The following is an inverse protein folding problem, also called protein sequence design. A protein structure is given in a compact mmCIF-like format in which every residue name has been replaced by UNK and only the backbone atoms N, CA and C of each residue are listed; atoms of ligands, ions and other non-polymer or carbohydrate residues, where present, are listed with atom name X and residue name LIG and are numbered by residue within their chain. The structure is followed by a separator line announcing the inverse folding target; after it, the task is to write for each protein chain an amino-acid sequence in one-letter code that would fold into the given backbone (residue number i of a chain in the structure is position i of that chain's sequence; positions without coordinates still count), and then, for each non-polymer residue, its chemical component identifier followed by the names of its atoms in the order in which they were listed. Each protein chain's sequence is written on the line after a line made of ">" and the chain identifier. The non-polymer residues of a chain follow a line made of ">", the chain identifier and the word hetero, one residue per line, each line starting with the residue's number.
data_IF_732671975106
#
_entry.id   IF_732671975106
#
_cell.length_a   1.000
_cell.length_b   1.000
_cell.length_c   1.000
_cell.angle_alpha   90.00
_cell.angle_beta   90.00
_cell.angle_gamma   90.00
#
_symmetry.space_group_name_H-M   'P 1'
#
loop_
_entity.id
_entity.type
_entity.pdbx_description
1 polymer ?
#
# COMPACT_ATOMS: atom_id res chain seq x y z
N UNK A 1 -24.45 -4.26 6.06
CA UNK A 1 -23.07 -3.60 6.27
C UNK A 1 -21.72 -4.17 7.03
N UNK A 2 -22.04 -4.78 8.52
CA UNK A 2 -21.43 -5.08 8.90
C UNK A 2 -20.80 -6.15 8.84
N UNK A 3 -21.98 -7.22 9.04
CA UNK A 3 -21.01 -9.15 7.86
C UNK A 3 -20.14 -8.43 7.06
N UNK A 4 -20.52 -8.23 5.63
CA UNK A 4 -19.53 -8.04 5.00
C UNK A 4 -18.44 -6.68 5.26
N UNK A 5 -18.42 -6.11 6.46
CA UNK A 5 -17.22 -5.37 6.96
C UNK A 5 -16.06 -6.35 7.66
N UNK A 6 -16.68 -6.98 8.47
CA UNK A 6 -15.89 -8.03 9.08
C UNK A 6 -15.66 -9.24 7.95
N UNK A 7 -16.92 -9.69 7.38
CA UNK A 7 -15.81 -10.81 6.17
C UNK A 7 -14.91 -10.22 5.10
N UNK A 8 -14.70 -9.25 4.55
CA UNK A 8 -14.17 -8.29 4.03
C UNK A 8 -12.37 -8.37 4.73
N UNK A 9 -12.90 -7.37 5.73
CA UNK A 9 -11.67 -7.49 6.85
C UNK A 9 -10.81 -9.04 7.39
N UNK A 10 -11.71 -10.13 7.94
CA UNK A 10 -10.99 -11.04 8.04
C UNK A 10 -10.54 -11.83 7.25
N UNK A 11 -11.02 -12.04 6.09
CA UNK A 11 -10.93 -12.58 4.65
C UNK A 11 -9.16 -12.01 4.24
N UNK A 12 -9.34 -10.57 4.21
CA UNK A 12 -7.77 -10.20 3.60
C UNK A 12 -6.73 -10.51 4.32
N UNK A 13 -7.13 -11.15 5.60
CA UNK A 13 -6.05 -11.94 6.43
C UNK A 13 -5.65 -13.55 5.80
N UNK A 14 -6.50 -13.94 5.45
CA UNK A 14 -6.38 -15.65 4.55
C UNK A 14 -5.52 -15.06 2.71
N UNK A 15 -6.56 -14.25 2.46
CA UNK A 15 -5.69 -13.57 1.21
C UNK A 15 -4.01 -13.18 1.19
N UNK A 16 -3.53 -12.10 2.64
CA UNK A 16 -2.46 -12.10 2.75
C UNK A 16 -2.01 -13.55 2.84
N UNK A 17 -2.26 -14.51 3.55
CA UNK A 17 -1.63 -15.69 3.74
C UNK A 17 -1.73 -16.73 2.26
N UNK A 18 -2.21 -16.33 1.25
CA UNK A 18 -2.11 -16.97 0.24
C UNK A 18 -1.32 -16.29 -0.55
N UNK A 19 -0.62 -15.24 -0.89
CA UNK A 19 -0.16 -14.02 -1.14
C UNK A 19 1.22 -14.66 -0.97
N UNK A 20 1.64 -14.97 0.25
CA UNK A 20 2.99 -14.80 1.53
C UNK A 20 3.13 -16.30 0.42
N UNK A 21 2.27 -17.34 0.68
CA UNK A 21 2.83 -18.82 0.22
C UNK A 21 3.15 -18.65 -1.52
N UNK A 22 2.56 -17.96 -2.09
CA UNK A 22 2.47 -18.37 -3.72
C UNK A 22 3.73 -17.30 -4.24
N UNK A 23 3.58 -15.75 -3.50
CA UNK A 23 4.88 -14.87 -3.94
C UNK A 23 6.20 -14.53 -2.56
N UNK A 24 6.56 -15.57 -2.64
CA UNK A 24 7.31 -15.60 -0.85
C UNK A 24 8.41 -14.56 -1.36
N UNK A 25 8.97 -14.59 -2.35
CA UNK A 25 10.31 -14.01 -3.01
C UNK A 25 10.26 -12.54 -2.57
N UNK A 26 8.69 -12.03 -3.58
CA UNK A 26 8.53 -10.75 -3.33
C UNK A 26 7.95 -10.14 -1.87
N UNK A 27 8.20 -10.91 -1.40
CA UNK A 27 7.72 -10.11 0.34
C UNK A 27 9.26 -10.55 0.73
N UNK A 28 10.11 -11.63 0.78
CA UNK A 28 11.98 -11.60 1.31
C UNK A 28 12.81 -10.06 0.69
N UNK A 29 12.28 -10.09 -1.15
CA UNK A 29 12.74 -8.81 -1.23
C UNK A 29 12.50 -7.85 -1.19
N UNK A 30 11.32 -7.81 -0.43
CA UNK A 30 10.66 -6.04 0.30
C UNK A 30 10.98 -5.95 2.06
N UNK A 31 11.35 -6.89 2.63
CA UNK A 31 11.85 -7.39 3.65
C UNK A 31 13.33 -6.63 3.75
N UNK A 32 13.94 -7.17 2.47
CA UNK A 32 15.40 -6.82 2.87
C UNK A 32 15.58 -5.76 2.59
N UNK A 33 14.40 -4.93 1.78
CA UNK A 33 15.15 -4.30 1.33
C UNK A 33 14.59 -2.75 2.90
N UNK A 34 13.78 -2.96 3.60
CA UNK A 34 13.34 -2.45 4.46
C UNK A 34 14.15 -2.74 5.72
N UNK A 35 15.15 -3.79 5.87
CA UNK A 35 16.02 -4.81 6.66
C UNK A 35 17.37 -3.44 6.25
N UNK A 36 17.84 -3.13 4.91
CA UNK A 36 18.86 -2.68 4.41
C UNK A 36 18.79 -0.77 4.36
N UNK A 37 17.65 -0.50 5.11
CA UNK A 37 17.32 0.71 5.19
C UNK A 37 17.44 0.73 6.33
N UNK A 38 17.05 0.04 7.49
CA UNK A 38 17.53 0.01 9.15
C UNK A 38 18.91 0.45 9.08
N UNK A 39 19.62 -0.92 8.80
CA UNK A 39 21.35 -0.75 8.85
C UNK A 39 22.00 0.52 8.55
N UNK A 40 21.34 1.36 7.83
CA UNK A 40 22.03 2.63 7.10
C UNK A 40 21.28 3.43 8.48
N UNK A 41 20.31 3.39 8.93
CA UNK A 41 19.53 3.97 9.44
C UNK A 41 20.50 4.00 11.02
N UNK A 42 20.81 2.49 11.41
CA UNK A 42 21.89 2.57 12.46
C UNK A 42 23.11 3.01 12.35
N UNK A 43 23.70 3.13 10.55
CA UNK A 43 25.36 3.43 10.96
C UNK A 43 24.97 5.11 11.20
N UNK A 44 24.05 5.71 10.92
CA UNK A 44 24.34 7.09 10.58
C UNK A 44 24.08 7.70 11.82
N UNK A 45 23.55 6.86 12.89
CA UNK A 45 23.50 7.16 14.53
C UNK A 45 21.51 7.63 14.47
N UNK A 46 20.79 6.88 13.56
CA UNK A 46 19.06 7.47 13.37
C UNK A 46 18.51 6.67 14.89
N UNK A 47 18.84 5.37 15.25
CA UNK A 47 18.63 4.89 16.81
C UNK A 47 19.73 5.09 17.80
N UNK A 48 20.73 6.18 18.16
CA UNK A 48 21.57 6.36 18.55
C UNK A 48 20.55 6.99 20.51
N UNK A 49 21.11 6.74 21.60
CA UNK A 49 20.56 7.02 22.86
C UNK A 49 20.58 8.81 22.62
N UNK A 50 21.45 9.52 22.07
CA UNK A 50 21.26 10.95 22.21
C UNK A 50 20.30 11.33 20.75
N UNK A 51 19.42 12.58 21.69
CA UNK A 51 18.79 12.76 20.77
C UNK A 51 18.57 13.68 19.56
N UNK A 52 20.03 14.56 19.77
CA UNK A 52 20.65 15.33 18.88
C UNK A 52 21.17 14.50 17.56
N UNK A 53 22.25 13.73 17.74
CA UNK A 53 22.17 12.44 17.12
C UNK A 53 21.64 11.83 16.09
N UNK A 54 19.95 11.73 16.96
CA UNK A 54 18.88 11.01 16.16
C UNK A 54 18.41 12.10 15.58
N UNK A 55 18.15 12.96 15.72
CA UNK A 55 17.57 14.40 14.66
C UNK A 55 18.24 14.65 13.75
N UNK A 56 19.93 15.05 13.68
CA UNK A 56 20.93 14.99 12.56
C UNK A 56 20.91 13.83 11.65
N UNK A 57 20.75 12.83 12.20
CA UNK A 57 20.26 11.15 11.45
C UNK A 57 19.32 11.28 10.43
N UNK A 58 17.99 11.52 11.29
CA UNK A 58 16.52 11.72 10.83
C UNK A 58 17.12 12.78 9.30
N UNK A 59 17.40 13.08 8.56
CA UNK A 59 17.61 14.73 8.02
C UNK A 59 19.29 14.31 6.86
N UNK A 60 19.70 13.11 7.23
CA UNK A 60 20.77 12.56 6.56
C UNK A 60 19.68 12.44 4.95
N UNK A 61 20.47 12.80 4.00
CA UNK A 61 20.60 12.68 2.33
C UNK A 61 20.07 10.91 1.98
N UNK A 62 21.22 10.41 2.20
CA UNK A 62 21.38 8.50 1.96
C UNK A 62 20.45 8.28 3.03
N UNK A 63 19.61 8.09 4.16
CA UNK A 63 18.61 8.08 4.88
C UNK A 63 17.09 8.27 3.81
N UNK A 64 16.82 9.26 3.15
CA UNK A 64 16.05 9.76 1.93
C UNK A 64 15.90 9.24 0.91
N UNK A 65 17.29 8.80 0.26
CA UNK A 65 17.67 8.08 -0.78
C UNK A 65 17.00 7.14 -0.59
N UNK A 66 17.38 6.00 0.11
CA UNK A 66 16.92 4.66 0.56
C UNK A 66 15.02 4.42 0.61
N UNK A 67 14.63 5.56 1.33
CA UNK A 67 12.96 5.58 1.09
C UNK A 67 12.03 5.60 -0.36
N UNK A 68 12.95 6.11 -1.58
CA UNK A 68 12.34 5.92 -2.77
C UNK A 68 12.64 4.59 -3.19
N UNK A 69 13.41 3.76 -3.47
CA UNK A 69 13.68 2.42 -3.66
C UNK A 69 12.21 1.58 -3.11
N UNK A 70 12.47 1.85 -1.52
CA UNK A 70 11.30 1.26 -0.64
C UNK A 70 10.20 1.35 -0.83
N UNK A 71 9.88 3.09 -1.42
CA UNK A 71 8.40 3.13 -1.68
C UNK A 71 7.92 2.44 -3.24
N UNK A 72 8.74 2.44 -3.85
CA UNK A 72 8.58 1.88 -5.00
C UNK A 72 8.29 0.50 -4.85
N UNK A 73 8.94 -0.39 -4.13
CA UNK A 73 8.62 -1.94 -3.52
C UNK A 73 7.70 -1.72 -2.98
N UNK A 74 7.03 -0.92 -2.29
CA UNK A 74 5.76 -0.90 -1.17
C UNK A 74 4.94 -0.94 -2.55
N UNK A 75 4.92 -0.13 -3.84
CA UNK A 75 3.73 -0.27 -4.70
C UNK A 75 3.29 -1.03 -5.89
N UNK A 76 4.53 -2.13 -6.07
CA UNK A 76 5.16 -2.68 -6.91
C UNK A 76 4.12 -4.64 -5.90
N UNK A 77 4.96 -4.40 -4.86
CA UNK A 77 4.17 -5.30 -3.93
C UNK A 77 2.89 -5.29 -4.17
N UNK A 78 2.03 -4.10 -3.94
CA UNK A 78 0.40 -4.23 -4.16
C UNK A 78 -0.08 -4.02 -5.47
N UNK A 79 0.76 -3.80 -6.45
CA UNK A 79 0.62 -4.20 -7.95
C UNK A 79 0.37 -5.46 -7.87
N UNK A 80 1.53 -6.46 -7.54
CA UNK A 80 1.53 -7.74 -8.00
C UNK A 80 0.70 -8.60 -7.07
N UNK A 81 0.45 -8.06 -5.46
CA UNK A 81 -0.68 -8.52 -4.83
C UNK A 81 -1.88 -8.37 -5.67
N UNK A 82 -2.62 -7.91 -5.86
CA UNK A 82 -3.86 -7.23 -6.64
C UNK A 82 -4.11 -8.40 -7.88
N UNK A 83 -3.32 -8.24 -8.69
CA UNK A 83 -2.90 -9.44 -9.96
C UNK A 83 -2.74 -11.09 -9.23
N UNK A 84 -1.89 -10.99 -8.51
CA UNK A 84 -2.14 -12.57 -8.04
C UNK A 84 -3.30 -13.24 -7.00
N UNK A 85 -4.29 -11.79 -6.35
CA UNK A 85 -5.65 -12.39 -5.85
C UNK A 85 -6.92 -12.46 -6.90
N UNK A 86 -6.75 -11.66 -7.79
CA UNK A 86 -7.47 -11.26 -9.23
C UNK A 86 -7.45 -12.88 -10.05
N UNK A 87 -6.21 -13.30 -10.84
CA UNK A 87 -5.75 -14.01 -11.27
C UNK A 87 -5.82 -15.77 -11.01
N UNK A 88 -5.64 -15.82 -9.33
CA UNK A 88 -5.07 -16.87 -8.96
C UNK A 88 -3.91 -17.53 -9.63
N UNK A 89 -3.09 -16.62 -10.32
CA UNK A 89 -2.05 -17.88 -11.05
C UNK A 89 -0.65 -16.64 -10.77
N UNK A 90 -0.16 -17.33 -10.34
CA UNK A 90 1.64 -16.76 -10.84
C UNK A 90 2.26 -16.61 -11.31
N UNK A 91 2.05 -17.49 -12.69
CA UNK A 91 2.45 -16.74 -14.05
C UNK A 91 1.97 -15.89 -14.70
N UNK A 92 0.28 -15.97 -14.44
CA UNK A 92 -0.01 -14.23 -15.10
C UNK A 92 -0.04 -13.11 -14.32
N UNK A 93 0.08 -12.93 -12.73
CA UNK A 93 0.50 -11.74 -11.91
C UNK A 93 1.98 -11.24 -12.64
N UNK A 94 2.76 -12.20 -12.47
CA UNK A 94 4.11 -11.69 -12.62
C UNK A 94 4.47 -11.46 -14.04
N UNK A 95 3.47 -11.36 -15.33
CA UNK A 95 3.44 -11.10 -16.33
C UNK A 95 2.20 -10.31 -17.20
N UNK A 96 2.66 -9.06 -16.31
CA UNK A 96 1.75 -8.09 -16.41
C UNK A 96 1.98 -7.28 -17.80
N UNK A 97 0.40 -7.26 -18.54
CA UNK A 97 0.80 -6.75 -19.93
C UNK A 97 1.08 -5.58 -20.17
N UNK A 98 1.37 -4.31 -20.81
CA UNK A 98 1.98 -3.43 -21.22
C UNK A 98 1.15 -2.43 -20.78
N UNK A 99 0.09 -3.06 -21.14
CA UNK A 99 -1.52 -1.98 -20.39
C UNK A 99 -1.48 -1.73 -19.31
N UNK A 100 -1.27 -2.92 -18.51
CA UNK A 100 -1.19 -2.75 -16.81
C UNK A 100 -0.40 -1.96 -16.30
N UNK A 101 1.14 -2.36 -17.02
CA UNK A 101 2.12 -1.46 -16.39
C UNK A 101 2.16 0.44 -16.68
N UNK A 102 1.80 0.39 -18.20
CA UNK A 102 1.58 1.91 -18.48
C UNK A 102 0.25 2.75 -17.40
N UNK A 103 -1.05 1.35 -17.01
CA UNK A 103 -1.87 2.44 -16.50
C UNK A 103 -1.41 2.44 -14.78
N UNK A 104 -0.62 1.38 -14.49
CA UNK A 104 -0.17 1.26 -13.05
C UNK A 104 0.66 2.02 -12.38
N UNK A 105 1.67 3.25 -13.59
CA UNK A 105 2.49 3.82 -13.48
C UNK A 105 1.85 5.10 -13.23
N UNK A 106 0.62 5.46 -13.44
CA UNK A 106 -0.11 6.57 -13.25
C UNK A 106 -0.73 6.10 -11.48
N UNK A 107 -0.99 4.79 -11.52
CA UNK A 107 -1.52 4.79 -9.45
C UNK A 107 0.18 5.17 -8.80
N UNK A 108 1.51 4.85 -9.33
CA UNK A 108 2.52 5.17 -8.37
C UNK A 108 2.68 6.55 -8.79
N UNK A 109 2.37 7.46 -9.56
CA UNK A 109 2.75 8.72 -9.90
C UNK A 109 1.74 9.19 -8.86
N UNK A 110 0.71 8.76 -8.35
CA UNK A 110 -0.65 9.33 -7.45
C UNK A 110 -0.10 8.67 -6.26
N UNK A 111 0.23 8.18 -5.44
CA UNK A 111 0.87 7.45 -4.23
C UNK A 111 2.28 8.68 -4.28
N UNK A 112 3.35 8.60 -5.28
CA UNK A 112 4.29 9.49 -5.19
C UNK A 112 4.29 10.98 -4.96
N UNK A 113 2.73 11.64 -5.47
CA UNK A 113 3.09 13.05 -5.41
C UNK A 113 2.61 13.50 -3.53
N UNK A 114 1.40 12.97 -3.23
CA UNK A 114 1.42 13.34 -1.69
C UNK A 114 2.54 13.13 -1.15
N UNK A 115 3.17 11.78 -1.33
CA UNK A 115 4.51 10.84 -0.30
C UNK A 115 5.35 12.06 -0.86
N UNK A 116 5.99 12.57 -1.31
CA UNK A 116 6.80 13.72 -2.10
C UNK A 116 6.58 15.07 -1.06
N UNK A 117 5.33 15.48 -0.85
CA UNK A 117 4.97 16.41 -0.89
C UNK A 117 4.89 16.23 0.92
N UNK A 118 4.65 15.40 1.33
CA UNK A 118 5.15 14.89 3.20
C UNK A 118 6.31 15.06 3.54
N UNK A 119 7.18 14.38 2.59
CA UNK A 119 9.15 14.09 2.51
C UNK A 119 9.53 15.55 2.07
N UNK A 120 9.39 16.21 1.36
CA UNK A 120 9.98 17.72 0.96
C UNK A 120 9.19 18.61 1.76
N UNK A 121 8.40 18.55 1.89
CA UNK A 121 7.23 20.11 2.45
C UNK A 121 8.75 20.87 2.98
N UNK A 122 9.59 20.85 3.54
CA UNK A 122 10.25 21.61 4.06
C UNK A 122 10.96 22.33 2.65
N UNK A 123 12.09 21.78 2.57
CA UNK A 123 12.50 22.11 0.86
C UNK A 123 11.55 22.45 -0.26
N UNK A 124 10.35 22.51 -0.17
CA UNK A 124 9.68 22.85 -0.82
C UNK A 124 8.87 24.26 -0.54
N UNK A 125 8.57 24.62 0.77
CA UNK A 125 8.32 25.61 1.07
C UNK A 125 9.66 26.46 1.74
N UNK A 126 10.64 26.44 1.71
CA UNK A 126 11.69 27.25 1.61
C UNK A 126 12.40 28.13 0.19
N UNK A 127 11.81 27.19 -0.55
CA UNK A 127 12.02 27.71 -2.14
C UNK A 127 11.37 29.05 -2.62
N UNK A 128 9.50 29.50 -1.53
CA UNK A 128 9.16 30.15 -1.57
C UNK A 128 8.95 31.16 -0.35
N UNK A 129 10.27 30.80 0.33
CA UNK A 129 10.14 31.78 2.04
C UNK A 129 8.94 31.34 2.71
N UNK A 130 8.04 30.23 2.66
CA UNK A 130 7.60 29.79 3.42
C UNK A 130 7.58 28.57 4.56
N UNK A 131 9.72 28.35 4.49
CA UNK A 131 9.55 27.16 5.68
C UNK A 131 9.61 27.41 7.09
N UNK A 132 8.74 28.05 7.72
CA UNK A 132 8.10 27.79 9.19
C UNK A 132 7.57 27.12 9.29
N UNK A 133 7.83 26.42 10.94
CA UNK A 133 7.36 25.09 11.32
C UNK A 133 5.91 25.13 10.80
N UNK A 134 4.94 25.71 11.06
CA UNK A 134 3.50 25.22 10.35
C UNK A 134 3.13 25.38 9.47
N UNK A 135 3.63 25.80 8.09
CA UNK A 135 3.67 26.10 6.99
C UNK A 135 3.82 24.06 6.32
N UNK A 136 5.23 24.35 7.14
CA UNK A 136 5.80 22.80 6.70
C UNK A 136 4.89 21.49 7.64
N UNK A 137 4.01 21.69 8.46
CA UNK A 137 3.22 20.84 9.47
C UNK A 137 1.97 20.74 8.38
N UNK A 138 1.51 22.16 8.27
CA UNK A 138 0.32 22.39 7.10
C UNK A 138 0.24 21.45 5.64
N UNK A 139 1.00 21.57 5.23
CA UNK A 139 1.97 20.57 3.57
C UNK A 139 1.61 19.38 3.97
N UNK A 140 2.40 18.94 5.08
CA UNK A 140 2.38 17.31 5.53
C UNK A 140 1.51 16.80 5.71
N UNK A 141 0.21 17.38 6.78
CA UNK A 141 -1.01 17.38 6.99
C UNK A 141 -1.62 17.17 5.49
N UNK A 142 -1.75 18.02 4.86
CA UNK A 142 -2.88 17.98 3.40
C UNK A 142 -2.17 16.67 2.57
N UNK A 143 -1.07 16.83 2.44
CA UNK A 143 -0.16 15.45 1.55
C UNK A 143 -0.44 14.14 2.57
N UNK A 144 -0.61 13.99 3.26
CA UNK A 144 -0.68 12.92 4.04
C UNK A 144 -2.55 12.70 4.25
N UNK A 145 -3.72 13.44 4.57
CA UNK A 145 -4.67 13.99 4.72
C UNK A 145 -5.04 12.92 3.03
N UNK A 146 -4.83 13.75 2.16
CA UNK A 146 -5.28 13.59 1.16
C UNK A 146 -4.86 12.26 0.47
N UNK A 147 -4.02 11.53 0.59
CA UNK A 147 -3.51 10.51 0.23
C UNK A 147 -4.74 9.36 0.70
N UNK A 148 -4.79 9.60 2.11
CA UNK A 148 -5.42 8.50 3.12
C UNK A 148 -7.50 8.75 2.70
N UNK A 149 -7.60 10.56 2.66
CA UNK A 149 -8.93 10.54 2.23
C UNK A 149 -9.18 9.67 0.33
N UNK A 150 -8.61 10.22 -0.59
CA UNK A 150 -8.37 9.98 -2.07
C UNK A 150 -8.71 8.59 -2.07
N UNK A 151 -7.46 7.47 -1.53
CA UNK A 151 -7.90 6.57 -1.65
C UNK A 151 -8.59 5.47 -2.03
N UNK A 152 -9.66 5.41 -0.90
CA UNK A 152 -11.20 4.87 -1.07
C UNK A 152 -12.13 5.06 -2.09
N UNK A 153 -12.10 6.31 -2.56
CA UNK A 153 -12.97 6.76 -4.01
C UNK A 153 -12.31 6.18 -5.17
N UNK A 154 -10.42 5.67 -5.25
CA UNK A 154 -9.96 5.70 -5.88
C UNK A 154 -9.41 3.94 -6.14
N UNK A 155 -9.95 3.06 -5.54
CA UNK A 155 -10.00 1.62 -5.23
C UNK A 155 -10.61 0.74 -6.82
N UNK A 156 -11.30 1.20 -7.37
CA UNK A 156 -11.04 0.36 -8.51
C UNK A 156 -11.08 0.66 -9.42
N UNK A 157 -10.14 1.71 -9.43
CA UNK A 157 -9.26 2.11 -10.70
C UNK A 157 -8.18 1.76 -10.19
N UNK A 158 -7.57 1.47 -8.78
CA UNK A 158 -6.31 1.08 -8.60
C UNK A 158 -6.44 -0.89 -9.21
N UNK A 159 -7.40 -1.12 -8.74
CA UNK A 159 -7.60 -2.56 -9.34
C UNK A 159 -7.62 -2.63 -10.51
N UNK A 160 -8.12 -1.65 -11.66
CA UNK A 160 -8.23 -1.59 -12.83
C UNK A 160 -6.70 -1.74 -13.71
N UNK A 161 -6.17 -0.87 -13.20
CA UNK A 161 -4.93 -0.27 -13.85
C UNK A 161 -4.17 -1.49 -13.56
N UNK A 162 -3.98 -2.12 -12.67
CA UNK A 162 -3.06 -3.31 -11.44
C UNK A 162 -3.19 -4.76 -12.90
N UNK A 163 -4.50 -4.92 -13.52
CA UNK A 163 -5.19 -6.35 -14.49
C UNK A 163 -4.82 -5.42 -16.06
N UNK A 164 -4.75 -3.84 -16.30
CA UNK A 164 -4.48 -3.49 -17.49
C UNK A 164 -5.82 -3.41 -18.16
N UNK A 165 -7.04 -3.49 -17.25
CA UNK A 165 -8.02 -3.19 -17.73
C UNK A 165 -8.65 -1.73 -17.68
N UNK A 166 -9.85 -1.41 -18.31
CA UNK A 166 -10.41 -0.11 -18.71
C UNK A 166 -11.26 0.36 -18.07
N UNK A 167 -12.10 -0.45 -17.19
CA UNK A 167 -13.50 -0.83 -16.68
C UNK A 167 -13.79 0.86 -15.90
N UNK A 168 -12.45 1.27 -14.96
CA UNK A 168 -12.67 1.72 -14.73
C UNK A 168 -11.30 3.25 -14.40
N UNK A 169 -12.16 4.31 -14.50
CA UNK A 169 -10.46 5.28 -14.49
C UNK A 169 -11.07 5.90 -13.25
N UNK A 170 -10.21 6.89 -12.69
CA UNK A 170 -10.02 8.01 -11.46
C UNK A 170 -11.71 8.47 -11.24
N UNK A 171 -12.21 9.22 -11.99
CA UNK A 171 -13.42 9.61 -11.99
C UNK A 171 -14.76 8.59 -11.83
N UNK A 172 -14.70 7.67 -12.73
CA UNK A 172 -15.56 6.21 -12.57
C UNK A 172 -15.44 5.61 -11.21
N UNK A 173 -14.27 5.54 -10.77
CA UNK A 173 -13.97 4.97 -9.80
C UNK A 173 -15.00 5.90 -8.13
N UNK A 174 -14.63 6.84 -8.34
CA UNK A 174 -15.01 7.63 -7.17
C UNK A 174 -16.89 8.05 -7.28
N UNK A 175 -16.87 7.73 -8.76
CA UNK A 175 -19.03 8.64 -9.08
C UNK A 175 -19.65 6.85 -8.22
N UNK A 176 -18.90 5.25 -8.62
CA UNK A 176 -19.54 4.64 -8.43
C UNK A 176 -19.04 3.82 -7.08
N UNK A 177 -18.38 4.27 -6.34
CA UNK A 177 -18.18 4.23 -4.60
C UNK A 177 -19.31 5.20 -4.05
N UNK A 178 -19.06 6.24 -4.11
CA UNK A 178 -20.35 7.48 -3.72
C UNK A 178 -19.97 7.37 -2.44
N UNK A 179 -21.46 6.85 -1.99
CA UNK A 179 -21.64 6.28 0.11
C UNK A 179 -20.66 4.97 0.55
N UNK A 180 -20.19 3.98 -0.56
CA UNK A 180 -19.30 2.93 -0.01
C UNK A 180 -18.44 3.80 0.49
N UNK A 181 -18.02 5.21 0.04
CA UNK A 181 -16.52 5.31 0.78
C UNK A 181 -16.38 5.63 1.73
N UNK A 182 -17.61 6.02 2.78
CA UNK A 182 -16.84 6.06 4.35
C UNK A 182 -16.93 4.54 5.16
N UNK A 183 -17.20 3.09 4.25
CA UNK A 183 -17.03 1.89 4.59
C UNK A 183 -16.03 1.54 3.82
N UNK A 184 -15.34 1.74 2.74
CA UNK A 184 -14.11 1.55 2.19
C UNK A 184 -13.02 1.93 3.21
N UNK A 185 -13.05 3.37 3.39
CA UNK A 185 -12.46 3.86 4.33
C UNK A 185 -12.36 3.48 5.80
N UNK A 186 -13.28 3.26 6.29
CA UNK A 186 -13.14 2.73 7.50
C UNK A 186 -12.73 1.26 7.80
N UNK A 187 -12.86 0.37 6.88
CA UNK A 187 -11.96 -0.80 6.34
C UNK A 187 -10.34 -0.91 6.14
N UNK A 188 -10.48 0.71 5.02
CA UNK A 188 -8.94 1.00 5.28
C UNK A 188 -8.02 1.25 6.52
N UNK A 189 -8.95 1.84 7.27
CA UNK A 189 -8.08 2.53 8.12
C UNK A 189 -7.80 1.24 9.31
N UNK A 190 -9.21 0.81 9.45
CA UNK A 190 -9.00 -0.27 10.33
C UNK A 190 -7.76 -1.86 9.78
N UNK A 191 -7.73 -1.46 8.77
CA UNK A 191 -6.50 -2.57 8.22
C UNK A 191 -5.05 -2.03 8.43
N UNK A 192 -5.19 -0.60 8.15
CA UNK A 192 -3.49 0.07 8.29
C UNK A 192 -3.16 0.35 9.05
N UNK A 193 -4.11 1.21 10.05
CA UNK A 193 -3.69 2.01 11.29
C UNK A 193 -3.15 0.79 12.05
N UNK A 194 -3.68 0.07 12.95
CA UNK A 194 -2.95 -1.11 13.66
C UNK A 194 -1.30 -1.86 13.41
N UNK A 195 -1.08 -1.84 11.64
CA UNK A 195 0.19 -2.20 11.37
C UNK A 195 0.81 -0.92 11.60
N UNK A 196 1.07 -0.27 11.00
CA UNK A 196 1.09 1.20 11.08
C UNK A 196 1.46 1.79 12.26
N UNK A 197 1.24 1.41 13.66
CA UNK A 197 1.19 1.81 14.64
C UNK A 197 2.70 0.61 15.45
N UNK A 198 2.18 -0.82 15.20
CA UNK A 198 3.29 -1.34 15.12
C UNK A 198 4.62 -1.20 14.70
N UNK A 199 4.60 -0.76 13.59
CA UNK A 199 5.93 0.24 12.74
C UNK A 199 6.50 0.75 13.47
N UNK A 200 5.78 1.93 13.63
CA UNK A 200 6.05 2.91 14.28
C UNK A 200 6.50 2.57 15.69
N UNK A 201 5.89 1.68 16.63
CA UNK A 201 6.63 1.59 17.86
C UNK A 201 7.68 0.91 18.04
N UNK A 202 8.08 -0.10 16.95
CA UNK A 202 9.07 -0.72 16.75
C UNK A 202 10.78 -0.17 16.49
N UNK A 203 10.29 0.83 15.51
CA UNK A 203 11.07 1.78 15.18
C UNK A 203 11.72 2.55 17.09
N UNK A 204 10.65 3.57 17.44
CA UNK A 204 10.72 3.90 18.33
C UNK A 204 11.07 4.04 19.28
N UNK A 205 10.96 2.13 20.36
CA UNK A 205 11.33 1.47 21.64
C UNK A 205 12.73 0.98 20.95
N UNK A 206 12.90 0.59 20.04
CA UNK A 206 14.54 0.76 19.10
C UNK A 206 15.53 1.75 19.25
N UNK A 207 14.75 2.85 19.52
CA UNK A 207 16.06 3.89 19.51
C UNK A 207 16.61 3.98 21.40
N UNK A 208 17.67 3.99 20.94
CA UNK A 208 18.72 4.08 22.52
C UNK A 208 19.11 2.45 23.04
N UNK A 209 18.65 1.54 22.66
CA UNK A 209 18.44 -0.18 22.85
C UNK A 209 19.83 -0.37 22.37
N UNK A 210 19.87 -1.66 23.62
CA UNK A 210 21.57 -2.32 23.17
C UNK A 210 21.04 -3.51 22.12
N UNK A 211 22.10 -3.73 21.18
CA UNK A 211 22.10 -4.24 19.95
C UNK A 211 21.32 -5.86 19.96
N UNK A 212 21.44 -6.58 21.17
CA UNK A 212 20.89 -7.55 20.87
C UNK A 212 19.37 -7.17 21.13
N UNK A 213 18.51 -6.03 21.47
CA UNK A 213 17.31 -5.42 21.47
C UNK A 213 16.93 -4.60 20.37
N UNK A 214 17.90 -4.10 19.86
CA UNK A 214 17.84 -2.98 18.71
C UNK A 214 17.67 -4.16 17.56
N UNK A 215 18.43 -4.95 16.53
CA UNK A 215 18.51 -6.01 16.49
C UNK A 215 17.21 -6.97 15.30
N UNK A 216 17.00 -7.44 16.45
CA UNK A 216 15.23 -8.59 16.65
C UNK A 216 14.60 -7.63 16.56
N UNK A 217 13.89 -6.09 16.88
CA UNK A 217 13.23 -5.42 16.66
C UNK A 217 13.24 -4.53 15.04
N UNK A 218 14.32 -4.43 14.90
CA UNK A 218 14.82 -3.71 13.35
C UNK A 218 13.77 -4.64 12.49
N UNK A 219 14.22 -6.50 12.09
CA UNK A 219 14.06 -7.54 11.82
C UNK A 219 12.58 -7.73 12.04
N UNK A 220 11.88 -7.84 13.11
CA UNK A 220 10.41 -7.63 13.13
C UNK A 220 9.44 -6.32 12.61
N UNK A 221 10.37 -4.85 12.24
CA UNK A 221 9.83 -4.52 11.51
C UNK A 221 9.61 -4.69 10.03
N UNK A 222 10.76 -4.61 9.55
CA UNK A 222 11.01 -5.58 8.34
C UNK A 222 9.86 -6.48 7.77
N UNK A 223 9.84 -7.40 8.88
CA UNK A 223 8.62 -8.41 8.44
C UNK A 223 7.18 -7.78 8.42
N UNK A 224 6.74 -6.78 9.47
CA UNK A 224 5.54 -6.08 9.30
C UNK A 224 5.20 -5.42 8.14
N UNK A 225 6.42 -4.48 7.63
CA UNK A 225 5.71 -3.75 6.45
C UNK A 225 5.51 -4.85 5.37
N UNK A 226 6.07 -5.56 5.06
CA UNK A 226 5.20 -6.70 3.64
C UNK A 226 4.22 -7.05 4.26
N UNK A 227 3.73 -7.57 5.66
CA UNK A 227 2.27 -7.92 5.91
C UNK A 227 1.53 -6.98 5.69
N UNK A 228 1.72 -5.84 5.94
CA UNK A 228 1.18 -4.50 5.76
C UNK A 228 0.57 -4.25 4.55
N UNK A 229 1.46 -4.12 4.00
CA UNK A 229 1.72 -3.43 2.41
C UNK A 229 0.19 -4.58 1.79
N UNK A 230 0.61 -6.15 1.85
CA UNK A 230 -0.03 -7.33 1.34
C UNK A 230 -1.49 -7.16 1.56
N UNK A 231 -1.47 -7.02 2.95
CA UNK A 231 -3.37 -7.06 3.92
C UNK A 231 -4.12 -5.81 3.66
N UNK A 232 -3.15 -4.47 3.27
CA UNK A 232 -3.80 -3.58 2.75
C UNK A 232 -4.41 -3.51 1.31
N UNK A 233 -3.39 -4.37 0.45
CA UNK A 233 -4.32 -4.85 -0.76
C UNK A 233 -5.07 -5.45 -1.08
N UNK A 234 -4.95 -6.34 0.03
CA UNK A 234 -5.74 -7.43 -0.25
C UNK A 234 -7.40 -6.85 0.12
N UNK A 235 -7.26 -5.97 1.52
CA UNK A 235 -8.88 -5.12 1.66
C UNK A 235 -9.02 -4.26 0.59
N UNK A 236 -8.37 -3.67 0.05
CA UNK A 236 -8.98 -2.58 -1.25
C UNK A 236 -9.28 -3.68 -2.23
N UNK A 237 -8.69 -4.66 -2.43
CA UNK A 237 -9.40 -5.79 -3.72
C UNK A 237 -10.93 -6.16 -2.99
N UNK A 238 -11.10 -6.30 -1.71
CA UNK A 238 -12.11 -6.85 -1.43
C UNK A 238 -13.41 -5.64 -1.35
N UNK A 239 -12.86 -4.45 -1.04
CA UNK A 239 -13.54 -3.14 -1.14
C UNK A 239 -13.94 -2.56 -2.36
N UNK A 240 -13.08 -2.94 -3.59
CA UNK A 240 -13.46 -2.54 -4.50
C UNK A 240 -14.65 -3.99 -5.15
N UNK A 241 -13.90 -5.17 -5.08
CA UNK A 241 -15.57 -6.01 -5.46
C UNK A 241 -16.60 -6.05 -4.58
N UNK A 242 -16.68 -5.66 -3.96
CA UNK A 242 -17.90 -5.25 -2.88
C UNK A 242 -18.93 -4.06 -2.97
N UNK A 243 -18.04 -2.89 -3.54
CA UNK A 243 -18.66 -1.65 -4.38
C UNK A 243 -19.27 -2.30 -5.72
N UNK A 244 -18.29 -3.31 -6.35
CA UNK A 244 -19.10 -3.04 -8.03
C UNK A 244 -20.05 -4.00 -7.45
N UNK A 245 -20.03 -5.31 -7.15
CA UNK A 245 -21.44 -5.96 -6.74
C UNK A 245 -22.69 -5.06 -6.37
N UNK A 246 -22.44 -4.15 -5.47
CA UNK A 246 -23.62 -3.89 -5.24
C UNK A 246 -23.45 -2.41 -5.69
N UNK A 247 -22.82 -1.89 -6.75
CA UNK A 247 -23.49 -1.82 -8.03
C UNK A 247 -23.79 -2.01 -9.56
N UNK A 248 -23.79 -3.39 -9.17
CA UNK A 248 -24.25 -4.07 -10.63
C UNK A 248 -23.37 -4.12 -11.71
N UNK A 249 -22.13 -3.84 -11.12
CA UNK A 249 -20.98 -3.35 -12.33
C UNK A 249 -20.17 -4.59 -11.54
N UNK A 250 -19.58 -4.88 -13.28
CA UNK A 250 -18.58 -6.21 -12.92
C UNK A 250 -17.23 -5.56 -12.44
N UNK A 251 -16.31 -6.41 -11.66
CA UNK A 251 -15.36 -5.42 -11.93
C UNK A 251 -14.01 -5.46 -12.57
N UNK A 252 -14.57 -6.20 -13.51
CA UNK A 252 -13.30 -6.90 -14.57
C UNK A 252 -14.39 -6.42 -15.88
N UNK A 253 -13.97 -6.03 -16.98
CA UNK A 253 -14.84 -5.96 -18.30
C UNK A 253 -13.68 -7.15 -18.70
N UNK A 254 -14.90 -8.09 -18.91
CA UNK A 254 -14.24 -9.71 -19.48
C UNK A 254 -14.72 -10.83 -18.74
N UNK A 255 -15.18 -10.49 -17.18
CA UNK A 255 -15.57 -12.05 -16.37
C UNK A 255 -17.05 -12.42 -17.31
N UNK A 256 -17.86 -11.91 -17.70
CA UNK A 256 -19.16 -12.01 -18.73
C UNK A 256 -18.51 -13.28 -19.42
N UNK A 257 -17.40 -13.97 -20.06
CA UNK A 257 -17.51 -14.57 -21.14
C UNK A 257 -16.25 -15.43 -20.71
N UNK A 258 -15.04 -14.58 -20.49
CA UNK A 258 -14.23 -15.72 -20.19
C UNK A 258 -14.02 -16.39 -19.26
N UNK A 259 -14.41 -15.42 -17.94
CA UNK A 259 -14.42 -16.19 -16.92
C UNK A 259 -15.65 -17.03 -17.04
N UNK A 260 -16.79 -17.17 -17.13
CA UNK A 260 -17.70 -18.07 -17.79
C UNK A 260 -16.90 -19.38 -18.27
N UNK A 261 -16.57 -19.43 -19.33
CA UNK A 261 -16.05 -20.05 -20.18
C UNK A 261 -14.90 -21.45 -19.98
N UNK A 262 -14.12 -20.37 -18.86
CA UNK A 262 -12.95 -21.17 -17.75
C UNK A 262 -13.60 -21.54 -16.46
N UNK A 263 -15.04 -21.47 -16.13
CA UNK A 263 -15.79 -22.48 -15.06
C UNK A 263 -16.60 -23.17 -15.89
N UNK A 264 -16.58 -23.67 -16.96
CA UNK A 264 -17.15 -24.76 -17.43
C UNK A 264 -17.62 -25.94 -16.99
N UNK A 265 -18.67 -26.43 -16.31
CA UNK A 265 -19.48 -26.96 -15.72
C UNK A 265 -21.05 -27.30 -15.81
N UNK A 266 -21.61 -27.34 -17.12
CA UNK A 266 -22.85 -27.82 -17.41
C UNK A 266 -24.04 -26.61 -16.81
N UNK A 267 -24.60 -26.33 -17.47
CA UNK A 267 -26.26 -25.67 -17.58
C UNK A 267 -26.81 -26.98 -16.57
N UNK A 268 -27.43 -26.51 -15.22
CA UNK A 268 -29.03 -27.75 -14.73
C UNK A 268 -29.97 -26.73 -15.48
N UNK A 269 -30.49 -27.40 -16.19
CA UNK A 269 -31.83 -27.17 -16.70
C UNK A 269 -32.25 -26.89 -15.67
N UNK A 270 -33.72 -26.22 -15.39
CA UNK A 270 -35.19 -25.72 -14.62
C UNK A 270 -36.22 -26.11 -15.44
#
# INVERSE_FOLDING_TARGET
>A
MIRTFFTSWGGAFGDTARVFRALPWLIVLMAGIELTQHVIEVWIGFFSPDAAVRHAAALQPIRMALGWPKMLMVWSVAFFTMRYLVTQSIGTALRPSRLALRRYVWVILFQFVPTALVIYAEPILKVFGLGGAANVMTLRAVGGLSQILLEPALLLWFVNAALGTTGYGPVRSARVTGWWYFWALALGLVMRVPFSQVHARLNMYAAGQPDWVLWPMLVLDALVVPVMVVAVAAVQLRAARAIAERRGQVLLEGESSAARAAVGGAAVPV
#
